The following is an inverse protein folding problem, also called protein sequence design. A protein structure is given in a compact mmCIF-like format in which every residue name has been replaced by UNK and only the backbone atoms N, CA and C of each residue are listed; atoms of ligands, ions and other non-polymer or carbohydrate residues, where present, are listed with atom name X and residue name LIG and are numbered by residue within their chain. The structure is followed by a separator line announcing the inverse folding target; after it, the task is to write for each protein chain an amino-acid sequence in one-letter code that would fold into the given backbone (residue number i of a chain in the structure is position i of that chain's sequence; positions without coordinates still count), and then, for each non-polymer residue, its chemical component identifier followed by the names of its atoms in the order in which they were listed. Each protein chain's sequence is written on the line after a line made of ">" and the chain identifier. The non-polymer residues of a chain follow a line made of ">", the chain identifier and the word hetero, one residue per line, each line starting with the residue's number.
data_IF_657046526152
#
_entry.id   IF_657046526152
#
_cell.length_a   1.000
_cell.length_b   1.000
_cell.length_c   1.000
_cell.angle_alpha   90.00
_cell.angle_beta   90.00
_cell.angle_gamma   90.00
#
_symmetry.space_group_name_H-M   'P 1'
#
loop_
_entity.id
_entity.type
_entity.pdbx_description
1 polymer ?
#
# COMPACT_ATOMS: atom_id res chain seq x y z
N UNK A 1 0.04 60.49 16.66
CA UNK A 1 0.47 60.58 17.97
C UNK A 1 0.16 59.82 18.89
N UNK A 2 0.86 58.27 19.15
CA UNK A 2 0.48 57.40 20.10
C UNK A 2 0.65 57.76 21.35
N UNK A 3 -0.76 57.72 22.28
CA UNK A 3 -0.68 57.94 23.22
C UNK A 3 0.25 56.72 24.16
N UNK A 4 1.13 56.75 24.56
CA UNK A 4 1.22 55.64 26.05
C UNK A 4 0.77 56.18 26.87
N UNK A 5 -0.37 55.65 27.49
CA UNK A 5 -0.86 55.77 28.88
C UNK A 5 0.91 55.33 29.78
N UNK A 6 1.25 56.02 30.61
CA UNK A 6 1.45 55.97 31.92
C UNK A 6 1.44 54.54 32.96
N UNK A 7 2.32 53.63 32.52
CA UNK A 7 2.10 52.13 33.43
C UNK A 7 2.95 52.26 34.73
N UNK A 8 1.60 52.47 35.73
CA UNK A 8 2.13 52.48 36.85
C UNK A 8 3.61 51.22 37.15
N UNK A 9 4.18 51.58 37.74
CA UNK A 9 5.43 50.13 38.19
C UNK A 9 4.80 49.35 38.89
N UNK A 10 5.02 48.14 38.28
CA UNK A 10 4.20 46.81 39.07
C UNK A 10 5.11 46.23 40.16
N UNK A 11 4.79 46.13 41.47
CA UNK A 11 4.87 45.85 42.56
C UNK A 11 5.97 44.88 42.30
N UNK A 12 7.21 45.34 43.01
CA UNK A 12 8.33 44.48 43.03
C UNK A 12 8.12 43.24 43.51
N UNK A 13 7.37 42.51 44.79
CA UNK A 13 6.74 41.89 45.53
C UNK A 13 5.97 41.05 45.06
N UNK A 14 5.42 40.52 43.73
CA UNK A 14 4.86 39.46 43.58
C UNK A 14 6.05 38.45 43.30
N UNK A 15 5.89 37.29 44.13
CA UNK A 15 7.02 35.94 43.29
C UNK A 15 6.68 35.82 42.57
N UNK A 16 7.42 35.56 41.26
CA UNK A 16 7.10 35.25 39.98
C UNK A 16 7.14 33.63 40.53
N UNK A 17 6.18 33.40 40.78
CA UNK A 17 5.48 31.11 40.80
C UNK A 17 5.50 31.13 39.69
N UNK A 18 6.30 31.31 38.53
CA UNK A 18 6.40 30.49 37.71
C UNK A 18 5.86 29.15 37.89
N UNK A 19 5.29 28.42 37.68
CA UNK A 19 4.86 27.42 37.84
C UNK A 19 5.90 26.40 37.17
N UNK A 20 6.76 25.66 38.20
CA UNK A 20 7.62 25.20 36.47
C UNK A 20 7.00 23.95 35.78
N UNK A 21 5.99 23.54 36.31
CA UNK A 21 5.14 22.41 36.00
C UNK A 21 4.05 22.60 34.90
N UNK A 22 3.34 24.06 34.83
CA UNK A 22 2.96 24.93 33.89
C UNK A 22 3.96 25.12 32.69
N UNK A 23 5.06 25.21 32.99
CA UNK A 23 5.94 26.08 31.93
C UNK A 23 6.28 24.54 31.26
N UNK A 24 6.60 23.53 31.87
CA UNK A 24 6.91 21.96 31.26
C UNK A 24 5.82 21.74 30.86
N UNK A 25 4.52 21.79 31.05
CA UNK A 25 3.00 21.10 30.19
C UNK A 25 3.04 22.28 29.13
N UNK A 26 3.37 23.75 29.22
CA UNK A 26 3.28 24.33 27.86
C UNK A 26 4.19 23.99 26.92
N UNK A 27 5.70 23.80 27.12
CA UNK A 27 7.07 22.85 26.51
C UNK A 27 6.26 21.96 25.59
N UNK A 28 5.73 20.82 26.25
CA UNK A 28 5.47 19.52 25.99
C UNK A 28 4.05 19.63 24.63
N UNK A 29 3.34 20.62 25.23
CA UNK A 29 2.13 20.92 24.16
C UNK A 29 3.15 21.83 23.05
N UNK A 30 3.99 22.54 23.40
CA UNK A 30 4.33 23.25 22.03
C UNK A 30 5.11 22.31 20.90
N UNK A 31 6.32 21.68 22.03
CA UNK A 31 6.65 20.37 21.44
C UNK A 31 6.27 19.16 19.99
N UNK A 32 4.92 18.88 20.80
CA UNK A 32 3.70 17.98 20.38
C UNK A 32 3.28 18.80 19.11
N UNK A 33 3.04 20.10 18.88
CA UNK A 33 2.12 20.83 17.95
C UNK A 33 3.16 21.04 17.16
N UNK A 34 5.08 21.32 17.28
CA UNK A 34 5.63 21.34 16.38
C UNK A 34 6.15 20.41 15.64
N UNK A 35 6.48 18.97 16.17
CA UNK A 35 6.60 18.01 15.72
C UNK A 35 5.01 16.91 14.59
N UNK A 36 3.82 16.84 15.39
CA UNK A 36 2.44 17.10 14.36
C UNK A 36 2.78 17.71 12.96
N UNK A 37 3.23 19.15 13.18
CA UNK A 37 3.72 19.60 12.01
C UNK A 37 4.61 18.99 11.10
N UNK A 38 5.73 19.07 11.74
CA UNK A 38 6.96 18.13 11.07
C UNK A 38 6.49 16.71 10.68
N UNK A 39 6.23 15.88 11.01
CA UNK A 39 5.17 15.18 10.56
C UNK A 39 4.25 14.84 9.03
N UNK A 40 3.49 16.04 9.40
CA UNK A 40 2.70 16.56 8.20
C UNK A 40 3.48 16.84 7.12
N UNK A 41 4.20 17.62 7.14
CA UNK A 41 5.43 18.06 5.91
C UNK A 41 6.17 17.25 5.48
N UNK A 42 6.90 16.16 6.32
CA UNK A 42 7.30 15.33 5.76
C UNK A 42 6.50 14.06 5.07
N UNK A 43 5.50 13.80 5.49
CA UNK A 43 4.75 12.82 4.74
C UNK A 43 3.92 13.66 3.22
N UNK A 44 3.67 14.83 3.42
CA UNK A 44 3.55 15.73 2.26
C UNK A 44 4.69 15.50 1.24
N UNK A 45 5.79 16.10 1.42
CA UNK A 45 6.87 15.58 0.93
C UNK A 45 7.14 14.34 0.34
N UNK A 46 6.78 13.22 1.29
CA UNK A 46 7.28 11.89 0.60
C UNK A 46 5.82 11.30 -0.52
N UNK A 47 4.58 11.91 -0.01
CA UNK A 47 3.80 11.72 -1.32
C UNK A 47 3.91 12.55 -2.94
N UNK A 48 4.73 13.71 -2.61
CA UNK A 48 4.91 14.39 -3.63
C UNK A 48 6.12 13.93 -4.59
N UNK A 49 7.29 13.15 -3.74
CA UNK A 49 8.28 12.80 -4.23
C UNK A 49 7.99 11.42 -5.13
N UNK A 50 7.18 10.83 -4.49
CA UNK A 50 6.61 9.18 -4.76
C UNK A 50 6.00 9.47 -6.18
N UNK A 51 5.48 10.61 -6.80
CA UNK A 51 4.39 11.35 -7.80
C UNK A 51 5.25 11.22 -8.84
N UNK A 52 6.08 12.41 -8.56
CA UNK A 52 6.87 12.94 -9.26
C UNK A 52 8.36 12.47 -9.93
N UNK A 53 9.21 11.32 -9.09
CA UNK A 53 9.65 10.72 -9.58
C UNK A 53 9.51 10.03 -10.55
N UNK A 54 10.69 9.38 -11.55
CA UNK A 54 10.88 8.14 -12.44
C UNK A 54 11.57 7.52 -11.85
N UNK A 55 11.30 6.13 -12.45
CA UNK A 55 12.60 4.96 -12.26
C UNK A 55 13.54 5.13 -13.67
N UNK A 56 13.95 4.47 -14.11
CA UNK A 56 15.53 4.52 -15.15
C UNK A 56 14.42 4.51 -16.47
N UNK A 57 13.12 3.62 -16.23
CA UNK A 57 12.88 3.20 -17.81
C UNK A 57 11.28 3.92 -17.63
N UNK A 58 11.60 5.54 -16.95
CA UNK A 58 10.38 6.61 -16.96
C UNK A 58 9.07 5.97 -16.02
N UNK A 59 8.65 5.11 -16.01
CA UNK A 59 8.13 4.75 -14.52
C UNK A 59 8.03 5.14 -13.49
N UNK A 60 6.62 5.74 -12.84
CA UNK A 60 6.51 6.10 -11.28
C UNK A 60 6.85 4.71 -10.99
N UNK A 61 7.13 4.96 -9.28
CA UNK A 61 7.66 3.99 -8.58
C UNK A 61 6.25 3.11 -8.26
N UNK A 62 6.22 2.01 -7.58
CA UNK A 62 5.06 1.54 -7.08
C UNK A 62 5.34 1.25 -5.56
N UNK A 63 4.93 1.97 -4.64
CA UNK A 63 5.25 1.80 -3.45
C UNK A 63 3.95 2.07 -2.98
N UNK A 64 3.87 0.91 -1.95
CA UNK A 64 2.73 0.51 -0.97
C UNK A 64 3.14 0.97 0.56
N UNK A 65 2.34 1.94 1.25
CA UNK A 65 2.19 1.75 2.87
C UNK A 65 1.08 1.31 3.17
N UNK A 66 1.17 0.20 4.13
CA UNK A 66 0.67 -0.27 4.91
C UNK A 66 0.63 0.19 6.26
N UNK A 67 -0.77 0.46 6.99
CA UNK A 67 -0.74 1.46 8.44
C UNK A 67 -2.04 0.73 8.72
N UNK A 68 -2.24 1.61 10.26
CA UNK A 68 -3.50 0.97 10.87
C UNK A 68 -3.25 0.83 12.10
N UNK A 69 -2.23 0.02 12.98
CA UNK A 69 -2.06 -0.84 13.75
C UNK A 69 -1.36 -0.29 15.35
N UNK A 70 -0.04 0.65 14.51
CA UNK A 70 -0.06 1.77 15.54
C UNK A 70 -0.63 2.38 16.51
N UNK A 71 -0.41 2.15 17.65
CA UNK A 71 -0.88 2.70 18.76
C UNK A 71 -0.59 3.60 19.41
N UNK A 72 0.89 4.12 19.56
CA UNK A 72 1.82 4.62 20.45
C UNK A 72 1.69 6.21 19.76
N UNK A 73 1.77 7.33 20.33
CA UNK A 73 1.48 8.63 19.67
C UNK A 73 2.29 9.05 18.31
N UNK A 74 2.85 8.89 17.88
CA UNK A 74 4.06 9.06 16.94
C UNK A 74 3.12 8.33 15.61
N UNK A 75 2.98 6.99 15.96
CA UNK A 75 2.58 6.35 15.21
C UNK A 75 1.21 6.41 14.41
N UNK A 76 0.41 6.98 15.80
CA UNK A 76 -0.80 7.84 15.69
C UNK A 76 -0.98 9.18 14.23
N UNK A 77 0.11 10.01 14.96
CA UNK A 77 0.22 11.03 13.74
C UNK A 77 0.89 11.23 12.73
N UNK A 78 1.36 9.68 12.39
CA UNK A 78 2.00 9.46 11.06
C UNK A 78 1.16 8.91 10.21
N UNK A 79 0.25 8.34 10.44
CA UNK A 79 -1.36 7.40 9.88
C UNK A 79 -1.94 8.29 9.83
N UNK A 80 -2.40 9.62 10.75
CA UNK A 80 -3.17 10.75 10.40
C UNK A 80 -2.50 11.33 9.34
N UNK A 81 -1.26 12.01 9.41
CA UNK A 81 -0.88 12.81 8.47
C UNK A 81 -1.20 12.08 7.10
N UNK A 82 -0.93 10.92 7.18
CA UNK A 82 -0.67 10.08 5.51
C UNK A 82 -2.44 10.35 5.04
N UNK A 83 -2.97 9.95 5.84
CA UNK A 83 -4.45 10.25 5.12
C UNK A 83 -5.02 11.88 5.08
N UNK A 84 -4.61 12.75 6.28
CA UNK A 84 -5.05 14.33 5.66
C UNK A 84 -4.26 14.49 4.61
N UNK A 85 -2.83 14.07 4.10
CA UNK A 85 -2.32 14.27 3.29
C UNK A 85 -3.10 14.08 1.61
N UNK A 86 -3.31 12.56 1.68
CA UNK A 86 -4.38 12.08 0.68
C UNK A 86 -5.58 12.77 0.45
N UNK A 87 -6.29 12.97 1.82
CA UNK A 87 -7.54 14.20 1.69
C UNK A 87 -7.03 15.21 0.56
N UNK A 88 -6.11 16.09 1.17
CA UNK A 88 -5.84 17.48 0.68
C UNK A 88 -5.70 17.10 -1.07
N UNK A 89 -5.33 15.75 -1.50
CA UNK A 89 -4.24 16.32 -2.58
C UNK A 89 -3.33 16.44 -2.69
N UNK A 90 -2.76 16.37 -3.68
CA UNK A 90 -1.44 17.17 -4.55
C UNK A 90 -1.23 18.63 -4.97
N UNK A 91 -0.73 19.22 -5.34
CA UNK A 91 -0.35 20.54 -6.00
C UNK A 91 -1.55 21.88 -5.83
N UNK A 92 -2.01 22.35 -6.12
CA UNK A 92 -2.67 23.64 -6.26
C UNK A 92 -4.57 23.01 -6.71
N UNK A 93 -4.34 22.48 -7.26
CA UNK A 93 -5.35 21.87 -7.99
C UNK A 93 -6.13 20.30 -7.03
N UNK A 94 -5.16 20.30 -6.39
CA UNK A 94 -5.91 18.86 -5.35
C UNK A 94 -5.80 17.55 -5.95
N UNK A 95 -4.91 17.09 -7.19
CA UNK A 95 -5.18 15.65 -7.55
C UNK A 95 -4.82 14.78 -6.85
N UNK A 96 -6.04 13.87 -6.90
CA UNK A 96 -5.54 12.17 -6.19
C UNK A 96 -4.16 11.89 -6.24
N UNK A 97 -3.10 11.83 -5.39
CA UNK A 97 -2.38 10.96 -5.69
C UNK A 97 -2.12 9.49 -6.08
N UNK A 98 -1.94 9.02 -7.18
CA UNK A 98 -1.77 7.86 -7.74
C UNK A 98 -1.09 6.42 -6.37
N UNK A 99 0.36 7.17 -5.88
CA UNK A 99 1.20 6.52 -5.40
C UNK A 99 1.86 7.46 -3.87
N UNK A 100 1.95 6.89 -2.85
CA UNK A 100 1.71 5.37 -2.44
C UNK A 100 0.40 4.80 -2.15
N UNK A 101 0.79 3.23 -2.95
CA UNK A 101 -1.00 2.66 -2.18
C UNK A 101 -0.80 2.78 -1.43
N UNK A 102 -2.28 2.94 -0.41
CA UNK A 102 -2.48 3.36 0.69
C UNK A 102 -3.09 2.16 1.53
N UNK A 103 -2.99 0.94 2.21
CA UNK A 103 -3.85 -0.11 2.79
C UNK A 103 -3.51 0.21 4.74
N UNK A 104 -4.83 0.24 4.83
CA UNK A 104 -5.60 0.73 6.05
C UNK A 104 -5.78 -0.73 6.60
N UNK A 105 -5.47 -1.05 7.77
CA UNK A 105 -5.06 -2.79 7.96
C UNK A 105 -6.29 -2.63 9.71
N UNK A 106 -7.56 -3.35 9.51
CA UNK A 106 -8.47 -3.31 10.74
C UNK A 106 -8.15 -4.61 11.40
N UNK A 107 -8.33 -4.36 12.96
CA UNK A 107 -8.00 -5.27 13.70
C UNK A 107 -8.71 -4.92 15.05
N UNK A 108 -9.52 -6.00 15.56
CA UNK A 108 -9.57 -5.99 17.13
C UNK A 108 -9.28 -5.54 17.98
N UNK A 109 -9.50 -4.78 18.76
CA UNK A 109 -8.73 -3.99 20.08
C UNK A 109 -7.68 -2.96 19.38
N UNK A 110 -7.87 -2.61 18.31
CA UNK A 110 -6.82 -1.91 17.65
C UNK A 110 -7.34 -0.62 17.34
N UNK A 111 -8.39 -1.30 16.22
CA UNK A 111 -9.70 0.46 15.65
C UNK A 111 -10.45 -0.28 14.85
N UNK A 112 -10.76 -1.54 15.10
CA UNK A 112 -11.99 -2.18 14.36
C UNK A 112 -13.73 -1.06 15.34
N UNK A 113 -13.64 -1.66 16.54
CA UNK A 113 -14.94 -1.03 17.39
C UNK A 113 -14.44 0.41 18.31
N UNK A 114 -15.98 0.83 18.07
CA UNK A 114 -16.00 1.95 19.19
C UNK A 114 -15.08 1.48 20.47
N UNK A 115 -14.24 2.86 20.80
CA UNK A 115 -13.49 2.45 22.27
C UNK A 115 -12.06 2.17 21.91
N UNK A 116 -11.71 1.32 20.68
CA UNK A 116 -10.19 0.64 20.51
C UNK A 116 -9.63 2.38 20.19
N UNK A 117 -8.14 2.42 20.70
CA UNK A 117 -7.47 3.23 20.51
C UNK A 117 -6.91 4.17 19.20
N UNK A 118 -7.32 3.54 17.63
CA UNK A 118 -6.79 4.03 16.81
C UNK A 118 -9.04 3.77 15.97
N UNK A 119 -9.49 4.00 16.63
CA UNK A 119 -10.73 3.95 15.91
C UNK A 119 -11.05 5.01 14.88
N UNK A 120 -10.76 6.30 15.59
CA UNK A 120 -11.04 7.38 15.41
C UNK A 120 -10.02 7.46 13.68
N UNK A 121 -8.91 7.01 13.80
CA UNK A 121 -8.33 6.80 12.63
C UNK A 121 -9.24 6.06 11.54
N UNK A 122 -9.27 4.74 11.96
CA UNK A 122 -10.11 4.12 10.94
C UNK A 122 -11.50 5.00 10.43
N UNK A 123 -12.08 5.77 11.18
CA UNK A 123 -12.89 7.26 10.49
C UNK A 123 -12.40 7.57 9.70
N UNK A 124 -11.36 8.33 9.87
CA UNK A 124 -10.68 9.22 9.33
C UNK A 124 -10.37 8.20 7.55
N UNK A 125 -9.57 7.32 7.70
CA UNK A 125 -9.03 5.89 6.84
C UNK A 125 -10.64 6.17 5.70
N UNK A 126 -11.98 5.84 6.54
CA UNK A 126 -13.08 5.06 5.67
C UNK A 126 -13.65 6.78 4.66
N UNK A 127 -13.47 7.76 5.51
CA UNK A 127 -13.73 8.98 4.94
C UNK A 127 -12.63 9.64 3.47
N UNK A 128 -11.61 8.76 3.87
CA UNK A 128 -10.45 9.07 2.79
C UNK A 128 -10.45 8.40 1.75
N UNK A 129 -10.90 7.30 2.07
CA UNK A 129 -11.29 6.22 0.88
C UNK A 129 -12.67 6.26 -0.11
N UNK A 130 -13.28 7.11 1.08
CA UNK A 130 -14.69 7.63 0.14
C UNK A 130 -14.53 8.69 -0.80
N UNK A 131 -13.44 9.77 -0.63
CA UNK A 131 -12.78 11.44 -1.31
C UNK A 131 -12.18 10.92 -2.29
N UNK A 132 -10.84 10.15 -2.02
CA UNK A 132 -9.63 9.30 -2.96
C UNK A 132 -9.78 8.24 -3.05
N UNK A 133 -10.63 7.32 -2.94
CA UNK A 133 -10.38 5.37 -3.33
C UNK A 133 -9.23 5.27 -3.01
N UNK A 134 -8.87 5.78 -1.56
CA UNK A 134 -7.53 4.70 -1.01
C UNK A 134 -8.04 5.53 0.41
N UNK A 135 -7.48 4.67 1.50
CA UNK A 135 -6.78 3.30 1.51
C UNK A 135 -7.76 2.15 1.22
N UNK A 136 -7.40 1.28 0.54
CA UNK A 136 -8.12 0.11 0.73
C UNK A 136 -7.71 -0.09 2.02
N UNK A 137 -8.89 -1.16 2.32
CA UNK A 137 -8.95 -1.85 3.50
C UNK A 137 -8.96 -3.12 4.03
N UNK A 138 -8.16 -3.50 5.02
CA UNK A 138 -7.98 -5.02 4.85
C UNK A 138 -7.77 -5.53 6.08
N UNK A 139 -8.83 -7.16 6.34
CA UNK A 139 -9.19 -7.28 7.82
C UNK A 139 -7.26 -8.21 8.35
N UNK A 140 -7.03 -7.96 9.42
CA UNK A 140 -6.27 -8.79 10.08
C UNK A 140 -6.41 -9.77 9.90
N UNK A 141 -7.48 -10.10 10.44
CA UNK A 141 -7.96 -11.89 11.58
C UNK A 141 -8.36 -12.48 9.88
N UNK A 142 -9.00 -11.94 8.96
CA UNK A 142 -8.80 -12.76 7.57
C UNK A 142 -7.70 -13.37 6.91
N UNK A 143 -6.78 -11.96 7.02
CA UNK A 143 -5.79 -12.44 6.34
C UNK A 143 -5.20 -13.41 7.35
N UNK A 144 -4.70 -13.57 8.40
CA UNK A 144 -4.09 -14.71 9.49
C UNK A 144 -4.67 -15.97 9.01
N UNK A 145 -6.60 -15.52 9.56
CA UNK A 145 -6.92 -17.39 8.89
C UNK A 145 -6.60 -17.41 7.51
N UNK A 146 -6.13 -16.97 6.39
CA UNK A 146 -5.98 -17.67 5.03
C UNK A 146 -5.00 -18.30 5.13
N UNK A 147 -3.86 -17.27 5.05
CA UNK A 147 -2.29 -17.36 5.13
C UNK A 147 -1.63 -18.06 6.19
N UNK A 148 -2.46 -17.77 7.51
CA UNK A 148 -1.53 -18.31 8.75
C UNK A 148 -0.69 -17.01 9.26
N UNK A 149 -0.45 -16.14 8.55
CA UNK A 149 0.29 -15.26 9.49
C UNK A 149 -0.51 -13.85 8.71
N UNK A 150 -0.36 -12.72 9.50
CA UNK A 150 -0.40 -11.47 9.03
C UNK A 150 0.75 -10.86 7.86
N UNK A 151 0.31 -10.67 6.75
CA UNK A 151 1.09 -10.42 5.52
C UNK A 151 0.08 -9.13 4.78
N UNK A 152 1.00 -8.20 4.68
CA UNK A 152 0.72 -6.53 4.17
C UNK A 152 0.89 -7.11 2.33
N UNK A 153 -0.24 -6.69 1.76
CA UNK A 153 -0.72 -7.03 0.30
C UNK A 153 0.49 -5.69 -0.26
N UNK A 154 1.36 -6.61 -1.29
CA UNK A 154 2.42 -5.72 -2.07
C UNK A 154 1.81 -4.77 -3.54
N UNK A 155 2.07 -3.45 -3.50
CA UNK A 155 1.26 -3.53 -5.67
C UNK A 155 -0.06 -3.24 -5.14
N UNK A 156 -0.42 -4.49 -6.57
CA UNK A 156 -1.96 -4.62 -6.70
C UNK A 156 -2.71 -5.45 -5.85
N UNK A 157 -2.25 -5.00 -4.54
CA UNK A 157 -2.96 -6.52 -3.94
C UNK A 157 -2.50 -8.20 -4.08
N UNK A 158 -1.25 -8.18 -4.20
CA UNK A 158 -0.55 -9.47 -3.62
C UNK A 158 -0.15 -9.28 -2.71
N UNK A 159 -0.33 -10.81 -2.04
CA UNK A 159 -0.11 -11.76 -0.70
C UNK A 159 0.84 -12.87 -1.24
N UNK A 160 2.21 -12.25 -0.77
CA UNK A 160 3.36 -12.64 -1.09
C UNK A 160 3.38 -13.45 0.19
N UNK A 161 3.32 -14.99 -0.01
CA UNK A 161 3.60 -15.74 1.45
C UNK A 161 5.47 -15.72 1.96
N UNK A 162 4.74 -16.17 3.26
CA UNK A 162 6.61 -16.41 4.09
C UNK A 162 7.38 -17.51 3.27
N UNK A 163 8.37 -17.73 3.62
CA UNK A 163 9.36 -18.26 3.15
C UNK A 163 10.26 -19.11 3.78
N UNK A 164 10.52 -19.88 3.98
CA UNK A 164 11.58 -20.74 5.30
C UNK A 164 13.05 -20.39 5.24
N UNK A 165 13.62 -19.67 5.73
CA UNK A 165 15.09 -19.44 5.73
C UNK A 165 15.65 -20.53 6.21
N UNK A 166 16.62 -20.95 4.37
CA UNK A 166 17.17 -22.20 5.36
C UNK A 166 18.37 -22.59 6.54
N UNK A 167 19.02 -21.00 6.67
CA UNK A 167 19.59 -21.07 8.04
C UNK A 167 19.14 -20.67 9.12
N UNK A 168 17.71 -20.53 9.62
CA UNK A 168 17.52 -20.24 10.57
C UNK A 168 16.38 -21.19 10.84
N UNK A 169 15.84 -21.73 9.92
CA UNK A 169 14.56 -22.67 9.40
C UNK A 169 13.36 -22.11 10.06
N UNK A 170 13.35 -20.71 9.89
CA UNK A 170 11.96 -19.98 10.26
C UNK A 170 11.17 -19.19 8.94
N UNK A 171 9.82 -19.32 9.24
CA UNK A 171 9.08 -18.47 8.56
C UNK A 171 9.22 -16.78 8.25
N UNK A 172 9.96 -16.48 7.42
CA UNK A 172 10.48 -14.87 7.25
C UNK A 172 9.37 -14.19 6.34
N UNK A 173 9.08 -13.03 6.72
CA UNK A 173 8.01 -12.02 5.45
C UNK A 173 9.07 -11.38 4.46
N UNK A 174 10.52 -11.29 5.35
CA UNK A 174 11.46 -10.53 4.89
C UNK A 174 12.10 -10.80 3.59
N UNK A 175 12.66 -10.24 2.48
CA UNK A 175 13.52 -10.37 1.42
C UNK A 175 12.59 -11.03 0.00
N UNK A 176 11.37 -11.42 0.47
CA UNK A 176 10.34 -11.90 -0.90
C UNK A 176 10.61 -11.05 -2.36
N UNK A 177 9.94 -12.02 -3.28
CA UNK A 177 10.29 -11.04 -4.79
C UNK A 177 9.05 -11.56 -5.44
N UNK A 178 8.60 -11.01 -6.07
CA UNK A 178 7.58 -10.87 -7.34
C UNK A 178 8.41 -10.95 -8.49
N UNK A 179 8.59 -12.47 -9.38
CA UNK A 179 9.70 -12.11 -10.50
C UNK A 179 8.57 -11.18 -11.85
N UNK A 180 7.59 -11.16 -11.54
CA UNK A 180 6.51 -10.49 -12.16
C UNK A 180 5.14 -11.07 -12.33
N UNK A 181 4.42 -10.16 -13.71
CA UNK A 181 3.08 -10.45 -13.68
C UNK A 181 2.81 -10.20 -15.10
N UNK A 182 2.30 -11.42 -15.48
CA UNK A 182 1.17 -11.39 -17.10
C UNK A 182 -0.21 -11.59 -16.72
N UNK A 183 -1.02 -10.44 -17.32
CA UNK A 183 -2.20 -10.15 -17.32
C UNK A 183 -2.98 -10.24 -18.27
N UNK A 184 -4.34 -11.42 -18.27
CA UNK A 184 -4.83 -11.56 -19.26
C UNK A 184 -5.90 -10.08 -19.56
N UNK A 185 -6.03 -9.71 -20.56
CA UNK A 185 -7.25 -9.07 -21.00
C UNK A 185 -8.78 -9.84 -21.56
N UNK A 186 -9.37 -9.57 -20.44
CA UNK A 186 -10.46 -10.19 -20.74
C UNK A 186 -11.77 -9.69 -21.48
N UNK A 187 -11.59 -8.27 -21.93
CA UNK A 187 -12.83 -7.66 -22.54
C UNK A 187 -12.26 -8.37 -24.14
N UNK A 188 -10.99 -8.14 -24.43
CA UNK A 188 -10.67 -8.32 -25.87
C UNK A 188 -11.55 -9.95 -25.85
N UNK A 189 -11.33 -11.24 -25.25
CA UNK A 189 -11.99 -12.21 -25.14
C UNK A 189 -13.31 -12.58 -25.06
N UNK A 190 -13.70 -11.54 -24.49
CA UNK A 190 -15.44 -11.09 -24.48
C UNK A 190 -15.38 -10.80 -25.94
N UNK A 191 -15.25 -9.80 -26.56
CA UNK A 191 -15.39 -9.50 -28.01
C UNK A 191 -15.09 -10.45 -29.24
N UNK A 192 -13.76 -10.96 -28.70
CA UNK A 192 -13.67 -12.17 -29.84
C UNK A 192 -14.25 -13.51 -29.79
N UNK A 193 -14.88 -13.29 -28.61
CA UNK A 193 -16.52 -14.51 -28.43
C UNK A 193 -17.76 -14.22 -29.33
N UNK A 194 -17.74 -13.32 -29.86
CA UNK A 194 -18.74 -12.81 -30.33
C UNK A 194 -20.35 -13.20 -29.59
N UNK A 195 -20.50 -13.39 -28.12
CA UNK A 195 -21.60 -13.67 -27.75
C UNK A 195 -21.74 -14.90 -26.88
N UNK A 196 -20.76 -16.06 -27.55
CA UNK A 196 -20.70 -17.09 -27.26
C UNK A 196 -20.14 -17.25 -26.04
N UNK A 197 -20.69 -18.20 -24.92
CA UNK A 197 -19.88 -18.19 -23.70
C UNK A 197 -18.94 -19.32 -23.73
N UNK A 198 -19.26 -20.35 -24.80
CA UNK A 198 -18.76 -21.40 -24.74
C UNK A 198 -17.09 -21.10 -25.77
N UNK A 199 -17.03 -20.27 -26.65
CA UNK A 199 -16.05 -19.76 -27.17
C UNK A 199 -14.97 -18.91 -26.21
N UNK A 200 -15.93 -18.31 -25.72
CA UNK A 200 -15.53 -17.15 -24.18
C UNK A 200 -14.26 -18.33 -23.56
N UNK A 201 -15.15 -19.34 -22.82
CA UNK A 201 -14.02 -20.26 -22.53
C UNK A 201 -13.26 -20.69 -22.68
N UNK A 202 -13.35 -21.02 -24.00
CA UNK A 202 -12.05 -22.21 -25.57
C UNK A 202 -11.08 -21.09 -25.31
N UNK A 203 -11.37 -19.70 -25.50
CA UNK A 203 -10.08 -18.36 -25.76
C UNK A 203 -9.52 -17.73 -24.48
N UNK A 204 -10.50 -18.15 -23.64
CA UNK A 204 -9.74 -17.46 -22.14
C UNK A 204 -9.45 -18.48 -22.05
N UNK A 205 -9.11 -20.23 -21.71
CA UNK A 205 -8.61 -21.29 -21.75
C UNK A 205 -7.11 -21.18 -22.57
N UNK A 206 -7.09 -20.70 -23.59
CA UNK A 206 -5.99 -20.92 -24.78
C UNK A 206 -5.23 -19.49 -23.90
N UNK A 207 -5.27 -18.62 -23.95
CA UNK A 207 -4.98 -17.36 -23.39
C UNK A 207 -4.14 -17.51 -21.85
N UNK A 208 -5.02 -18.59 -21.09
CA UNK A 208 -4.29 -18.44 -19.55
C UNK A 208 -3.23 -19.57 -20.01
N UNK A 209 -3.10 -20.85 -21.08
CA UNK A 209 -1.88 -21.09 -21.40
C UNK A 209 -1.15 -20.47 -21.66
N UNK A 210 -0.86 -19.74 -22.58
CA UNK A 210 -0.23 -18.81 -23.28
C UNK A 210 0.52 -17.95 -21.95
N UNK A 211 -0.37 -17.69 -20.78
CA UNK A 211 -0.10 -16.91 -19.58
C UNK A 211 1.09 -17.54 -18.69
N UNK A 212 0.66 -18.70 -18.84
CA UNK A 212 1.37 -19.63 -17.86
C UNK A 212 2.69 -19.96 -18.76
N UNK A 213 3.08 -20.45 -20.35
CA UNK A 213 4.06 -20.12 -20.80
C UNK A 213 5.13 -18.76 -20.21
N UNK A 214 4.28 -17.94 -21.08
CA UNK A 214 5.00 -16.53 -20.53
C UNK A 214 5.36 -16.16 -18.97
N UNK A 215 4.74 -17.15 -18.37
CA UNK A 215 5.63 -16.97 -16.86
C UNK A 215 6.67 -17.87 -16.53
N UNK A 216 6.58 -19.18 -17.11
CA UNK A 216 7.44 -20.59 -17.05
C UNK A 216 8.95 -19.78 -17.60
N UNK A 217 8.78 -19.32 -18.82
CA UNK A 217 10.16 -18.49 -19.63
C UNK A 217 10.65 -17.29 -18.91
N UNK A 218 9.73 -16.44 -18.06
CA UNK A 218 10.15 -15.71 -17.33
C UNK A 218 10.68 -16.03 -15.77
N UNK A 219 10.33 -17.27 -15.66
CA UNK A 219 10.95 -17.85 -13.87
C UNK A 219 12.03 -18.04 -14.77
N UNK A 220 12.43 -18.76 -15.98
CA UNK A 220 13.68 -19.74 -16.72
C UNK A 220 14.67 -18.73 -17.11
N UNK A 221 14.24 -17.49 -17.16
CA UNK A 221 15.02 -16.28 -17.67
C UNK A 221 15.85 -15.76 -15.96
N UNK A 222 14.63 -15.14 -15.46
CA UNK A 222 15.39 -14.59 -14.24
C UNK A 222 16.39 -16.15 -13.20
N UNK A 223 16.39 -17.20 -13.37
CA UNK A 223 17.69 -17.99 -13.19
C UNK A 223 18.68 -18.24 -13.64
N UNK A 224 18.40 -17.85 -15.02
CA UNK A 224 20.17 -17.45 -16.01
C UNK A 224 20.57 -15.71 -15.15
N UNK A 225 20.05 -15.23 -14.64
CA UNK A 225 20.75 -13.94 -14.61
C UNK A 225 21.75 -14.56 -13.28
N UNK A 226 22.54 -13.44 -14.03
CA UNK A 226 23.84 -13.65 -12.93
C UNK A 226 23.98 -11.94 -11.71
N UNK A 227 24.58 -12.49 -10.64
CA UNK A 227 24.27 -10.98 -9.90
C UNK A 227 25.28 -9.66 -9.99
N UNK A 228 25.77 -9.50 -11.31
CA UNK A 228 26.25 -8.54 -12.16
C UNK A 228 25.57 -8.05 -12.95
N UNK A 229 24.30 -8.64 -13.08
CA UNK A 229 23.14 -8.06 -13.89
C UNK A 229 22.29 -6.77 -13.55
N UNK A 230 22.00 -7.26 -12.15
CA UNK A 230 21.10 -6.14 -11.06
C UNK A 230 22.09 -6.47 -9.14
N UNK A 231 23.36 -5.31 -9.73
CA UNK A 231 24.22 -5.66 -8.35
C UNK A 231 23.70 -5.21 -7.32
N UNK A 232 23.23 -4.02 -7.09
CA UNK A 232 21.99 -3.55 -6.35
C UNK A 232 21.48 -4.23 -5.68
N UNK A 233 20.38 -5.04 -6.18
CA UNK A 233 19.41 -6.61 -5.62
C UNK A 233 20.61 -7.54 -5.48
N UNK A 234 21.01 -8.11 -5.90
CA UNK A 234 22.04 -9.39 -5.86
C UNK A 234 23.34 -9.26 -5.16
N UNK A 235 24.18 -8.49 -4.91
CA UNK A 235 25.54 -7.92 -4.76
C UNK A 235 25.55 -7.41 -3.12
N UNK A 236 24.59 -5.71 -3.33
CA UNK A 236 24.88 -4.92 -2.34
C UNK A 236 24.07 -5.29 -1.25
N UNK A 237 23.00 -6.00 -0.87
CA UNK A 237 22.14 -6.73 -0.02
C UNK A 237 20.75 -5.67 -0.61
N UNK A 238 20.23 -5.29 -1.08
CA UNK A 238 18.80 -4.93 -1.32
C UNK A 238 18.08 -6.32 -0.78
N UNK A 239 18.46 -7.29 -1.88
CA UNK A 239 17.75 -8.92 -1.32
C UNK A 239 18.87 -9.70 -1.19
N UNK A 240 19.98 -9.71 -2.00
CA UNK A 240 21.10 -10.17 -1.28
C UNK A 240 22.25 -10.37 -1.34
N UNK A 241 23.02 -10.89 -1.00
CA UNK A 241 25.02 -10.58 -0.66
C UNK A 241 25.72 -11.57 -1.50
N UNK A 242 25.52 -11.73 -2.76
CA UNK A 242 26.10 -12.82 -3.52
C UNK A 242 27.30 -12.42 -3.87
N UNK A 243 28.42 -13.38 -4.03
CA UNK A 243 29.97 -12.84 -4.91
C UNK A 243 29.18 -12.63 -6.34
N UNK A 244 30.01 -12.04 -7.15
CA UNK A 244 30.21 -11.95 -8.52
C UNK A 244 29.50 -12.98 -9.40
N UNK A 245 30.64 -13.94 -9.33
CA UNK A 245 30.00 -15.32 -9.79
C UNK A 245 29.09 -16.37 -8.64
N UNK A 246 28.03 -15.83 -8.03
CA UNK A 246 26.99 -16.57 -7.34
C UNK A 246 26.38 -17.10 -8.25
N UNK A 247 25.31 -17.54 -7.84
CA UNK A 247 23.77 -18.28 -8.25
C UNK A 247 22.89 -17.69 -8.15
N UNK A 248 22.25 -16.89 -8.78
CA UNK A 248 21.16 -15.98 -8.47
C UNK A 248 19.70 -16.86 -8.37
N UNK A 249 19.36 -17.92 -8.65
CA UNK A 249 18.79 -19.06 -8.37
C UNK A 249 18.67 -19.23 -6.57
N UNK A 250 19.60 -19.48 -6.58
CA UNK A 250 19.60 -19.58 -4.73
C UNK A 250 18.64 -18.99 -4.25
N UNK A 251 18.50 -17.51 -4.62
CA UNK A 251 17.75 -16.77 -4.01
C UNK A 251 16.48 -16.93 -4.24
N UNK A 252 15.61 -17.66 -5.14
CA UNK A 252 14.40 -17.69 -5.18
C UNK A 252 13.97 -19.06 -4.90
N UNK A 253 14.56 -19.78 -4.53
CA UNK A 253 14.21 -21.04 -3.59
C UNK A 253 13.51 -20.63 -2.22
N UNK A 254 12.98 -21.88 -1.81
CA UNK A 254 12.14 -21.89 -0.19
C UNK A 254 10.96 -20.41 -0.70
N UNK A 255 10.29 -20.57 -1.45
CA UNK A 255 9.29 -20.08 -1.58
C UNK A 255 9.19 -18.36 -1.66
N UNK A 256 10.26 -17.76 -1.79
CA UNK A 256 11.04 -16.58 -1.84
C UNK A 256 10.52 -16.15 -2.69
N UNK A 257 10.58 -16.30 -4.08
CA UNK A 257 10.12 -15.61 -5.01
C UNK A 257 8.94 -16.39 -6.07
N UNK A 258 7.82 -15.02 -6.21
CA UNK A 258 7.02 -15.63 -6.88
C UNK A 258 6.91 -15.29 -8.18
N UNK A 259 5.33 -15.91 -9.21
CA UNK A 259 4.91 -14.76 -9.73
C UNK A 259 3.91 -14.70 -10.32
N UNK A 260 2.96 -13.51 -10.78
CA UNK A 260 1.91 -13.27 -10.62
C UNK A 260 1.31 -13.25 -12.01
N UNK A 261 -0.07 -14.07 -12.04
CA UNK A 261 -0.66 -14.17 -12.89
C UNK A 261 -2.25 -13.08 -12.47
N UNK A 262 -2.30 -12.07 -13.68
CA UNK A 262 -2.85 -11.04 -13.29
C UNK A 262 -4.48 -11.06 -14.34
N UNK A 263 -5.57 -10.23 -14.38
CA UNK A 263 -7.08 -10.09 -14.73
C UNK A 263 -7.17 -8.80 -15.21
N UNK A 264 -7.90 -7.93 -16.29
CA UNK A 264 -8.11 -6.84 -16.22
C UNK A 264 -9.62 -6.87 -16.95
N UNK A 265 -10.26 -6.25 -16.52
CA UNK A 265 -11.36 -5.69 -18.03
C UNK A 265 -12.16 -6.73 -17.44
N UNK A 266 -13.34 -7.16 -16.03
CA UNK A 266 -14.11 -8.14 -16.04
C UNK A 266 -15.39 -7.18 -16.06
N UNK A 267 -15.74 -6.36 -15.96
CA UNK A 267 -17.08 -4.70 -15.86
C UNK A 267 -16.82 -4.95 -17.52
N UNK A 268 -15.90 -4.61 -18.17
CA UNK A 268 -15.51 -4.40 -19.87
C UNK A 268 -16.39 -5.44 -20.18
N UNK A 269 -15.76 -6.89 -20.11
CA UNK A 269 -16.31 -7.94 -20.77
C UNK A 269 -17.53 -8.45 -20.40
N UNK A 270 -18.33 -7.94 -18.60
CA UNK A 270 -19.47 -8.51 -18.66
C UNK A 270 -20.53 -7.30 -19.69
N UNK A 271 -19.86 -6.21 -20.02
CA UNK A 271 -20.67 -5.33 -20.55
C UNK A 271 -21.04 -6.06 -22.18
N UNK A 272 -20.09 -6.52 -22.97
CA UNK A 272 -20.02 -6.87 -23.78
C UNK A 272 -20.90 -8.00 -23.95
N UNK A 273 -21.36 -9.30 -22.92
CA UNK A 273 -22.32 -10.11 -22.88
C UNK A 273 -23.21 -9.63 -22.46
N UNK A 274 -23.57 -8.40 -21.52
CA UNK A 274 -25.33 -8.31 -21.19
C UNK A 274 -25.34 -6.78 -21.40
N UNK A 275 -24.46 -6.03 -21.92
CA UNK A 275 -25.02 -4.29 -22.03
C UNK A 275 -24.43 -3.73 -21.01
N UNK A 276 -24.10 -2.38 -21.12
CA UNK A 276 -23.87 -1.50 -19.38
C UNK A 276 -24.65 -1.51 -18.81
N UNK A 277 -25.91 -1.31 -19.30
CA UNK A 277 -26.97 -1.23 -18.21
C UNK A 277 -27.28 -2.65 -16.83
N UNK A 278 -27.28 -3.59 -17.47
CA UNK A 278 -26.90 -4.46 -16.36
C UNK A 278 -25.86 -4.68 -15.45
N UNK A 279 -24.89 -3.77 -16.22
CA UNK A 279 -23.88 -4.28 -15.39
C UNK A 279 -24.28 -2.86 -13.94
N UNK A 280 -24.68 -1.51 -14.30
CA UNK A 280 -25.30 -1.02 -13.52
C UNK A 280 -26.56 -1.40 -12.44
N UNK A 281 -27.03 -2.34 -12.85
CA UNK A 281 -28.93 -2.99 -12.29
C UNK A 281 -28.25 -3.97 -11.32
N UNK A 282 -26.73 -4.77 -11.43
CA UNK A 282 -27.35 -6.34 -11.30
C UNK A 282 -25.93 -6.52 -10.84
N UNK A 283 -24.76 -5.49 -11.11
CA UNK A 283 -22.93 -5.96 -11.90
C UNK A 283 -21.94 -5.90 -10.28
N UNK A 284 -22.61 -5.30 -9.21
CA UNK A 284 -21.68 -5.34 -8.17
C UNK A 284 -22.33 -7.03 -7.73
N UNK A 285 -23.17 -7.55 -6.98
CA UNK A 285 -23.27 -8.90 -7.23
C UNK A 285 -22.19 -9.76 -7.81
N UNK A 286 -22.62 -9.51 -9.08
CA UNK A 286 -21.76 -10.66 -9.95
C UNK A 286 -20.48 -10.62 -10.09
N UNK A 287 -19.53 -9.03 -9.73
CA UNK A 287 -18.30 -9.12 -9.68
C UNK A 287 -17.87 -9.55 -8.29
N UNK A 288 -18.31 -9.16 -7.12
CA UNK A 288 -18.00 -10.35 -5.66
C UNK A 288 -18.38 -11.77 -6.04
N UNK A 289 -18.97 -11.91 -6.40
CA UNK A 289 -18.77 -14.11 -6.52
C UNK A 289 -18.11 -14.29 -7.64
N UNK A 290 -17.71 -13.54 -8.36
CA UNK A 290 -16.67 -13.84 -9.13
C UNK A 290 -14.99 -13.77 -8.87
N UNK A 291 -14.95 -12.68 -7.87
CA UNK A 291 -13.53 -12.39 -7.07
C UNK A 291 -13.66 -13.55 -6.05
N UNK A 292 -14.37 -13.91 -5.30
CA UNK A 292 -14.59 -14.81 -4.24
C UNK A 292 -14.29 -16.21 -4.91
N UNK A 293 -14.60 -16.84 -5.73
CA UNK A 293 -14.22 -17.97 -6.61
C UNK A 293 -12.38 -18.21 -7.36
N UNK A 294 -11.98 -17.11 -7.54
CA UNK A 294 -10.30 -17.01 -7.73
C UNK A 294 -9.32 -17.53 -6.65
#
# INVERSE_FOLDING_TARGET
>A
KLHFGSREPLPMDTPFHTDVDELEQEREILAKVRTRKSIYDAMQTMEYQINSNRVSNGQTPFVTVGFGLGTDWFAREVQRAILLNRIRGLGKDHHTAIFPKLVFTVRHGVNADPGDPNYDLKQLALECATKRMYPDVVFYENIVKITGSFKAPMGCRSFLQGWINPETGKDEEDGRMNLGVVSVNVPRIAIESHGSKERFWKLFNERMEVAHQALQFRIMRCKQATPVNAPTLFRFGAFGRLGASGNVDTLFKNERATVSLGYIGLAEATAVFYGKDWIRDHGWDCLLYTSDAA
#
